data_IF_131538240419
#
_entry.id   IF_131538240419
#
_cell.length_a   1.000
_cell.length_b   1.000
_cell.length_c   1.000
_cell.angle_alpha   90.00
_cell.angle_beta   90.00
_cell.angle_gamma   90.00
#
_symmetry.space_group_name_H-M   'P 1'
#
loop_
_entity.id
_entity.type
_entity.pdbx_description
1 polymer ?
#
# COMPACT_ATOMS: atom_id res chain seq x y z
N UNK A 1 -9.01 0.05 6.28
CA UNK A 1 -9.71 -0.84 6.09
C UNK A 1 -10.14 -1.29 4.40
N UNK A 2 -10.03 -0.52 3.78
CA UNK A 2 -10.03 -0.67 1.73
C UNK A 2 -9.20 -1.62 1.55
N UNK A 3 -8.08 -1.52 1.78
CA UNK A 3 -6.89 -2.72 1.04
C UNK A 3 -7.27 -3.90 1.74
N UNK A 4 -7.38 -4.17 2.68
CA UNK A 4 -7.85 -5.79 3.37
C UNK A 4 -9.26 -6.14 2.32
N UNK A 5 -10.09 -5.49 2.21
CA UNK A 5 -11.15 -5.83 1.36
C UNK A 5 -11.29 -6.08 -0.21
N UNK A 6 -10.05 -4.92 -0.70
CA UNK A 6 -9.17 -4.82 -1.72
C UNK A 6 -8.47 -6.50 -2.52
N UNK A 7 -7.60 -6.95 -1.18
CA UNK A 7 -6.81 -8.55 -0.79
C UNK A 7 -7.92 -9.57 -1.27
N UNK A 8 -8.96 -9.81 -0.85
CA UNK A 8 -9.87 -10.65 -0.35
C UNK A 8 -10.79 -10.76 -2.07
N UNK A 9 -10.91 -9.52 -2.57
CA UNK A 9 -11.84 -9.30 -3.61
C UNK A 9 -10.67 -10.27 -4.87
N UNK A 10 -9.54 -9.49 -4.69
CA UNK A 10 -8.74 -10.14 -5.54
C UNK A 10 -7.93 -11.73 -5.04
N UNK A 11 -8.10 -12.11 -4.33
CA UNK A 11 -8.04 -13.72 -4.06
C UNK A 11 -9.50 -14.55 -4.64
N UNK A 12 -10.60 -13.84 -5.03
CA UNK A 12 -11.32 -14.81 -5.93
C UNK A 12 -11.65 -14.36 -7.30
N UNK A 13 -10.91 -13.20 -7.61
CA UNK A 13 -11.16 -12.54 -9.05
C UNK A 13 -9.80 -12.80 -10.12
N UNK A 14 -9.66 -13.52 -10.47
CA UNK A 14 -7.91 -14.15 -11.48
C UNK A 14 -8.15 -12.85 -12.98
N UNK A 15 -9.38 -12.42 -13.10
CA UNK A 15 -9.21 -11.43 -14.11
C UNK A 15 -9.09 -10.41 -12.99
N UNK A 16 -8.31 -9.73 -12.14
CA UNK A 16 -7.64 -8.90 -11.94
C UNK A 16 -6.42 -8.45 -12.01
N UNK A 17 -6.03 -7.90 -12.94
CA UNK A 17 -4.04 -7.46 -13.13
C UNK A 17 -3.51 -6.56 -12.09
N UNK A 18 -4.01 -5.84 -11.21
CA UNK A 18 -3.31 -4.99 -10.51
C UNK A 18 -4.11 -4.63 -9.21
N UNK A 19 -2.93 -4.78 -7.74
CA UNK A 19 -3.85 -4.14 -6.86
C UNK A 19 -2.55 -3.54 -6.01
N UNK A 20 -3.46 -2.01 -5.90
CA UNK A 20 -2.69 -1.05 -4.90
C UNK A 20 -3.00 -0.88 -3.39
N UNK A 21 -2.18 -0.55 -2.60
CA UNK A 21 -2.13 -0.82 -1.25
C UNK A 21 -2.14 0.19 -0.74
N UNK A 22 -2.49 1.08 0.12
CA UNK A 22 -2.32 2.59 0.78
C UNK A 22 -2.41 2.54 2.03
N UNK A 23 -1.33 2.40 2.67
CA UNK A 23 -0.85 2.30 4.26
C UNK A 23 -1.50 1.11 4.93
N UNK A 24 -1.33 0.25 4.66
CA UNK A 24 -2.41 -0.98 4.70
C UNK A 24 -1.39 -2.23 4.61
N UNK A 25 -1.65 -3.40 4.79
CA UNK A 25 -1.47 -4.89 5.03
C UNK A 25 -2.40 -5.58 4.22
N UNK A 26 -2.07 -6.94 3.56
CA UNK A 26 -3.43 -7.59 3.26
C UNK A 26 -3.47 -8.49 4.18
N UNK A 27 -4.93 -8.70 4.13
CA UNK A 27 -5.96 -9.57 5.12
C UNK A 27 -6.26 -11.08 4.70
N UNK A 28 -5.74 -11.49 3.44
CA UNK A 28 -5.59 -12.34 2.62
C UNK A 28 -4.31 -12.84 2.41
N UNK A 29 -4.16 -14.32 1.92
CA UNK A 29 -2.38 -14.98 1.07
C UNK A 29 -2.54 -14.44 -0.72
N UNK A 30 -2.34 -13.80 -1.43
CA UNK A 30 -1.73 -13.87 -2.58
C UNK A 30 -0.71 -13.95 -2.95
N UNK A 31 0.37 -14.76 -2.34
CA UNK A 31 1.61 -15.10 -2.66
C UNK A 31 2.16 -16.00 -3.96
N UNK A 32 0.52 -16.51 -4.30
CA UNK A 32 0.49 -17.47 -5.61
C UNK A 32 0.09 -16.73 -6.77
N UNK A 33 -0.35 -15.47 -6.88
CA UNK A 33 -1.00 -14.79 -7.78
C UNK A 33 0.34 -14.35 -8.57
N UNK A 34 1.07 -15.24 -9.41
CA UNK A 34 2.10 -14.56 -10.57
C UNK A 34 2.03 -13.65 -11.56
N UNK A 35 0.56 -13.82 -11.82
CA UNK A 35 -0.09 -12.99 -12.87
C UNK A 35 -0.63 -11.41 -12.24
N UNK A 36 -0.65 -11.24 -11.29
CA UNK A 36 -1.04 -9.91 -10.46
C UNK A 36 0.03 -9.17 -10.33
N UNK A 37 0.01 -8.13 -10.65
CA UNK A 37 1.22 -6.56 -10.03
C UNK A 37 0.75 -6.60 -9.25
N UNK A 38 1.58 -6.05 -8.20
CA UNK A 38 1.00 -5.20 -6.44
C UNK A 38 2.40 -4.59 -6.24
N UNK A 39 1.47 -3.21 -5.67
CA UNK A 39 1.86 -2.44 -5.57
C UNK A 39 1.66 -1.91 -3.61
N UNK A 40 2.22 -2.07 -2.86
CA UNK A 40 2.23 -1.28 -1.52
C UNK A 40 3.05 -0.23 -0.68
N UNK A 41 2.00 0.89 -0.67
CA UNK A 41 2.94 2.27 -0.08
C UNK A 41 2.52 2.45 1.19
N UNK A 42 3.46 2.92 1.71
CA UNK A 42 3.27 2.79 3.36
C UNK A 42 4.15 3.95 4.01
N UNK A 43 3.65 4.60 5.03
CA UNK A 43 4.86 5.63 5.77
C UNK A 43 5.70 4.94 6.86
N UNK A 44 6.91 5.99 6.59
CA UNK A 44 7.63 5.26 7.97
C UNK A 44 7.34 5.54 9.01
N UNK A 45 6.78 6.69 9.12
CA UNK A 45 6.32 7.57 10.73
C UNK A 45 4.74 7.03 10.66
N UNK A 46 3.96 5.70 10.01
CA UNK A 46 2.82 5.11 10.31
C UNK A 46 3.40 4.15 11.38
N UNK A 47 2.25 5.33 12.70
CA UNK A 47 2.42 4.13 14.15
C UNK A 47 0.84 2.92 14.06
N UNK A 48 0.34 3.09 12.95
CA UNK A 48 -1.34 2.40 12.89
C UNK A 48 -0.94 1.13 11.81
N UNK A 49 -0.54 1.21 11.30
CA UNK A 49 0.53 0.30 9.78
C UNK A 49 2.11 0.74 9.79
N UNK A 50 2.60 -0.10 11.01
CA UNK A 50 4.13 -0.08 10.68
C UNK A 50 5.24 -0.54 9.64
N UNK A 51 5.94 -0.27 9.38
CA UNK A 51 6.84 -0.53 8.40
C UNK A 51 7.26 -2.16 8.70
N UNK A 52 6.78 -2.43 10.09
CA UNK A 52 7.12 -3.67 10.83
C UNK A 52 6.06 -4.96 10.56
N UNK A 53 5.03 -3.98 10.48
CA UNK A 53 3.55 -4.90 9.72
C UNK A 53 3.31 -5.15 8.43
N UNK A 54 3.66 -4.29 7.83
CA UNK A 54 4.49 -4.02 6.31
C UNK A 54 4.76 -5.20 5.87
N UNK A 55 6.37 -5.22 6.45
CA UNK A 55 7.86 -6.33 6.47
C UNK A 55 7.30 -7.89 6.29
N UNK A 56 6.46 -8.20 7.92
CA UNK A 56 5.74 -9.73 8.28
C UNK A 56 4.73 -9.89 7.36
N UNK A 57 4.22 -9.19 6.53
CA UNK A 57 2.74 -9.43 5.61
C UNK A 57 3.75 -9.64 4.21
N UNK A 58 5.07 -9.54 3.91
CA UNK A 58 5.81 -9.35 2.69
C UNK A 58 5.70 -11.36 1.79
N UNK A 59 5.37 -12.27 3.09
CA UNK A 59 5.32 -13.60 2.73
C UNK A 59 3.79 -13.74 1.61
N UNK A 60 2.79 -12.94 2.27
CA UNK A 60 1.47 -13.01 1.69
C UNK A 60 1.29 -12.54 0.47
N UNK A 61 2.25 -11.86 -0.65
CA UNK A 61 2.22 -10.95 -1.60
C UNK A 61 2.80 -11.57 -2.38
N UNK A 62 2.73 -11.81 -3.80
CA UNK A 62 3.55 -12.12 -4.65
C UNK A 62 5.03 -11.33 -4.74
N UNK A 63 5.96 -12.66 -4.54
CA UNK A 63 7.31 -12.00 -4.90
C UNK A 63 7.68 -11.02 -5.77
N UNK A 64 7.71 -10.57 -6.79
CA UNK A 64 6.98 -9.35 -7.73
C UNK A 64 6.34 -7.75 -6.88
N UNK A 65 6.11 -7.97 -6.03
CA UNK A 65 5.33 -6.96 -4.81
C UNK A 65 5.95 -5.87 -4.92
N UNK A 66 6.18 -4.48 -5.57
CA UNK A 66 6.86 -3.31 -5.14
C UNK A 66 6.35 -2.80 -3.96
N UNK A 67 7.38 -2.48 -2.83
CA UNK A 67 6.72 -1.92 -2.02
C UNK A 67 7.41 -0.78 -1.75
N UNK A 68 6.79 0.99 -1.52
CA UNK A 68 7.31 1.85 -1.93
C UNK A 68 6.57 2.32 -0.59
N UNK A 69 8.14 2.63 -0.11
CA UNK A 69 8.30 4.05 1.28
C UNK A 69 8.34 5.54 1.15
N UNK A 70 7.33 6.28 2.27
CA UNK A 70 6.91 7.58 2.20
C UNK A 70 7.85 8.15 3.33
N UNK A 71 8.84 8.20 3.35
CA UNK A 71 10.00 9.04 4.10
C UNK A 71 9.51 10.00 5.09
N UNK A 72 9.08 9.65 6.12
CA UNK A 72 8.35 10.70 6.43
C UNK A 72 6.22 11.25 6.85
N UNK A 73 6.36 10.32 6.18
CA UNK A 73 5.01 9.80 6.30
C UNK A 73 4.03 9.17 7.29
N UNK A 74 2.96 9.42 7.31
CA UNK A 74 2.16 8.96 8.47
C UNK A 74 0.86 8.34 7.69
N UNK A 75 0.15 7.49 8.47
CA UNK A 75 -0.81 6.64 8.30
C UNK A 75 -1.88 7.41 8.28
N UNK A 76 -2.57 8.88 8.66
CA UNK A 76 -2.92 10.03 8.02
C UNK A 76 -3.01 10.38 6.82
N UNK A 77 -1.78 9.84 5.91
CA UNK A 77 -1.73 10.57 4.98
C UNK A 77 -2.16 9.96 3.50
N UNK A 78 -2.37 8.58 3.96
CA UNK A 78 -3.40 7.79 2.94
C UNK A 78 -4.47 7.91 2.87
N UNK A 79 -5.27 8.78 3.74
CA UNK A 79 -6.78 9.18 3.37
C UNK A 79 -6.78 10.96 3.85
N UNK A 80 -8.29 11.33 3.60
CA UNK A 80 -8.10 12.85 3.42
C UNK A 80 -9.23 12.82 5.15
N UNK A 81 -8.57 12.72 6.13
CA UNK A 81 -9.67 12.64 7.05
C UNK A 81 -9.21 13.31 8.23
N UNK A 82 -7.94 14.21 7.94
CA UNK A 82 -7.22 14.73 8.74
C UNK A 82 -6.34 13.96 10.03
N UNK A 83 -5.34 14.05 11.10
CA UNK A 83 -4.67 13.47 11.95
C UNK A 83 -5.49 12.39 12.21
N UNK A 84 -4.98 11.00 12.70
CA UNK A 84 -5.66 10.01 13.44
C UNK A 84 -4.99 9.99 14.59
N UNK A 85 -5.59 9.94 15.61
CA UNK A 85 -5.49 9.30 17.16
C UNK A 85 -3.97 8.14 17.04
N UNK A 86 -3.38 7.95 17.94
CA UNK A 86 -2.78 7.20 17.91
C UNK A 86 -1.36 6.75 16.39
N UNK A 87 -1.34 7.74 15.74
CA UNK A 87 -0.47 8.01 14.30
C UNK A 87 0.75 8.44 14.81
N UNK A 88 1.64 8.52 13.93
CA UNK A 88 2.68 8.62 14.26
C UNK A 88 3.14 10.59 14.16
N UNK A 89 4.13 10.93 14.22
CA UNK A 89 4.29 12.48 13.83
C UNK A 89 5.37 12.29 12.37
N UNK A 90 4.20 13.31 11.38
CA UNK A 90 5.18 13.30 10.10
C UNK A 90 6.04 14.50 10.08
N UNK A 91 6.78 14.17 9.02
CA UNK A 91 8.09 14.51 9.15
C UNK A 91 7.99 15.20 7.57
N UNK A 92 7.48 15.35 7.00
CA UNK A 92 6.97 16.10 5.50
C UNK A 92 5.35 16.50 5.94
N UNK A 93 5.72 17.43 4.85
CA UNK A 93 4.19 17.89 4.22
C UNK A 93 2.73 16.66 3.49
N UNK A 94 1.94 17.08 4.13
CA UNK A 94 0.82 16.11 3.15
C UNK A 94 0.68 16.13 1.71
N UNK A 95 1.24 17.51 1.32
CA UNK A 95 1.23 17.96 -0.17
C UNK A 95 2.67 16.90 -1.04
N UNK A 96 3.63 16.56 -0.19
CA UNK A 96 4.94 16.23 -0.64
C UNK A 96 4.90 14.35 -0.60
N UNK A 97 4.00 14.22 0.48
CA UNK A 97 3.33 12.15 0.85
C UNK A 97 2.67 12.62 -0.53
N UNK A 98 1.66 13.01 -0.52
CA UNK A 98 0.63 13.15 -1.90
C UNK A 98 1.47 12.64 -3.16
N UNK A 99 2.16 13.77 -3.05
CA UNK A 99 3.17 14.09 -4.77
C UNK A 99 3.82 12.38 -4.95
N UNK A 100 4.61 12.00 -3.70
CA UNK A 100 4.85 10.62 -3.49
C UNK A 100 4.03 9.20 -3.98
N UNK A 101 3.15 9.54 -3.44
CA UNK A 101 2.22 8.64 -3.50
C UNK A 101 1.37 8.55 -5.02
N UNK A 102 1.29 9.24 -5.42
CA UNK A 102 0.87 9.42 -6.92
C UNK A 102 1.70 9.44 -8.15
N UNK A 103 2.69 9.16 -7.83
CA UNK A 103 3.99 8.97 -8.45
C UNK A 103 3.97 7.31 -8.53
N UNK A 104 4.40 6.55 -6.98
CA UNK A 104 3.94 5.60 -7.01
C UNK A 104 2.85 4.35 -7.24
N UNK A 105 1.34 5.34 -7.76
CA UNK A 105 0.74 4.88 -8.11
C UNK A 105 0.56 4.78 -9.89
N UNK A 106 1.26 5.74 -10.35
CA UNK A 106 1.35 5.94 -12.03
C UNK A 106 2.26 4.98 -12.27
N UNK A 107 3.38 4.35 -11.62
CA UNK A 107 4.27 3.47 -12.52
C UNK A 107 3.83 2.38 -12.24
N UNK A 108 2.22 2.07 -11.17
CA UNK A 108 1.54 0.56 -11.60
C UNK A 108 0.89 0.56 -12.62
N UNK A 109 0.42 1.67 -12.76
CA UNK A 109 -0.85 1.56 -14.12
C UNK A 109 0.25 1.85 -15.28
N UNK A 110 1.31 2.22 -15.44
CA UNK A 110 2.02 2.08 -16.70
C UNK A 110 2.68 0.86 -16.60
N UNK A 111 2.62 -0.15 -15.74
CA UNK A 111 3.32 -1.41 -16.02
C UNK A 111 1.80 -2.35 -16.50
N UNK A 112 0.61 -1.85 -16.10
CA UNK A 112 -0.59 -2.37 -16.39
C UNK A 112 -1.34 -2.07 -17.91
N UNK A 113 -0.36 -1.02 -18.72
CA UNK A 113 -0.95 -0.54 -19.92
C UNK A 113 -0.51 -1.80 -20.71
N UNK A 114 -0.97 -1.93 -21.88
CA UNK A 114 -0.99 -3.18 -23.02
C UNK A 114 0.04 -2.67 -23.76
#
# INVERSE_FOLDING_TARGET
MGGGMACEFVATHANVRGLLLYGTFPGCDLSRRKDLAVTLIYGTQDAVITPAMVTSARSKLPMQTRYVEISGGTHSFFGDYGPQDGDGQATISREEARLQILKASHVLFQQLEP
#
